data_IF_429643762233
#
_entry.id   IF_429643762233
#
_cell.length_a   1.000
_cell.length_b   1.000
_cell.length_c   1.000
_cell.angle_alpha   90.00
_cell.angle_beta   90.00
_cell.angle_gamma   90.00
#
_symmetry.space_group_name_H-M   'P 1'
#
loop_
_entity.id
_entity.type
_entity.pdbx_description
1 polymer ?
#
# COMPACT_ATOMS: atom_id res chain seq x y z
N UNK A 1 32.81 -13.36 -15.24
CA UNK A 1 33.16 -13.22 -13.96
C UNK A 1 31.45 -13.89 -13.34
N UNK A 2 31.82 -14.65 -12.40
CA UNK A 2 30.97 -15.41 -11.84
C UNK A 2 29.99 -14.57 -10.91
N UNK A 3 29.04 -14.94 -10.02
CA UNK A 3 27.86 -14.00 -9.51
C UNK A 3 28.97 -13.67 -8.35
N UNK A 4 29.46 -15.00 -7.50
CA UNK A 4 30.23 -14.22 -6.25
C UNK A 4 31.23 -13.79 -6.67
N UNK A 5 32.35 -13.31 -7.49
CA UNK A 5 33.24 -12.58 -8.03
C UNK A 5 32.71 -11.46 -8.25
N UNK A 6 31.53 -10.84 -9.13
CA UNK A 6 31.15 -9.82 -8.87
C UNK A 6 30.56 -9.20 -7.67
N UNK A 7 29.99 -9.80 -6.67
CA UNK A 7 29.35 -9.16 -5.99
C UNK A 7 30.52 -8.94 -5.07
N UNK A 8 32.00 -9.66 -4.39
CA UNK A 8 33.14 -9.52 -3.68
C UNK A 8 33.70 -8.25 -4.51
N UNK A 9 33.56 -7.92 -5.63
CA UNK A 9 34.60 -6.89 -6.27
C UNK A 9 33.56 -5.94 -6.39
N UNK A 10 32.70 -5.44 -6.13
CA UNK A 10 31.30 -4.52 -6.24
C UNK A 10 31.53 -3.96 -4.64
N UNK A 11 31.43 -5.10 -3.46
CA UNK A 11 31.47 -4.81 -2.31
C UNK A 11 32.68 -4.35 -1.56
N UNK A 12 33.65 -4.89 -1.96
CA UNK A 12 35.31 -4.25 -1.89
C UNK A 12 35.66 -3.42 -2.35
N UNK A 13 34.11 -2.55 -3.08
CA UNK A 13 34.62 -1.33 -4.13
C UNK A 13 35.11 -1.17 -5.46
N UNK A 14 36.21 -2.44 -5.95
CA UNK A 14 36.63 -2.46 -7.12
C UNK A 14 35.59 -2.09 -8.49
N UNK A 15 34.78 -2.71 -8.03
CA UNK A 15 33.77 -2.28 -9.20
C UNK A 15 32.63 -1.86 -8.74
N UNK A 16 32.10 0.04 -9.51
CA UNK A 16 31.43 0.35 -9.04
C UNK A 16 30.34 0.31 -9.92
N UNK A 17 28.67 0.26 -8.88
CA UNK A 17 27.71 -0.05 -9.30
C UNK A 17 27.03 1.64 -9.76
N UNK A 18 27.71 1.90 -11.11
CA UNK A 18 27.24 2.92 -11.61
C UNK A 18 26.12 3.13 -12.97
N UNK A 19 25.25 1.93 -13.17
CA UNK A 19 24.47 2.00 -13.72
C UNK A 19 23.35 0.83 -13.70
N UNK A 20 22.24 0.64 -14.21
CA UNK A 20 21.10 0.38 -13.69
C UNK A 20 20.88 -1.46 -14.44
N UNK A 21 22.04 -1.48 -15.07
CA UNK A 21 21.82 -3.02 -15.00
C UNK A 21 23.15 -3.49 -14.07
N UNK A 22 24.15 -3.16 -13.79
CA UNK A 22 24.81 -3.69 -12.38
C UNK A 22 24.24 -3.47 -11.33
N UNK A 23 23.12 -2.41 -11.24
CA UNK A 23 22.28 -2.60 -10.22
C UNK A 23 21.29 -3.98 -9.71
N UNK A 24 21.13 -4.15 -10.97
CA UNK A 24 19.76 -5.11 -11.49
C UNK A 24 20.39 -6.42 -11.01
N UNK A 25 21.82 -6.11 -11.30
CA UNK A 25 22.76 -7.80 -11.00
C UNK A 25 23.40 -8.17 -9.79
N UNK A 26 23.52 -7.05 -8.73
CA UNK A 26 23.95 -7.46 -7.66
C UNK A 26 22.84 -7.29 -6.96
N UNK A 27 20.96 -6.64 -7.08
CA UNK A 27 19.90 -7.17 -6.59
C UNK A 27 19.63 -8.30 -6.68
N UNK A 28 19.95 -8.78 -7.97
CA UNK A 28 19.11 -10.45 -8.45
C UNK A 28 19.81 -11.22 -7.80
N UNK A 29 21.77 -11.16 -7.14
CA UNK A 29 22.43 -12.04 -6.56
C UNK A 29 21.92 -11.89 -4.91
N UNK A 30 22.06 -10.59 -4.68
CA UNK A 30 20.98 -10.44 -3.22
C UNK A 30 19.41 -11.37 -2.87
N UNK A 31 19.15 -11.16 -4.09
CA UNK A 31 17.10 -11.69 -4.03
C UNK A 31 17.83 -13.12 -4.05
N UNK A 32 18.66 -13.84 -5.11
CA UNK A 32 18.28 -15.55 -4.73
C UNK A 32 19.27 -16.15 -3.06
N UNK A 33 20.02 -14.73 -2.39
CA UNK A 33 20.62 -15.80 -0.78
C UNK A 33 19.17 -14.66 -0.31
N UNK A 34 18.50 -14.54 -0.16
CA UNK A 34 17.48 -14.19 0.79
C UNK A 34 15.81 -14.36 0.53
N UNK A 35 15.69 -14.41 -0.42
CA UNK A 35 14.17 -14.95 -1.03
C UNK A 35 13.55 -15.91 -0.40
N UNK A 36 14.35 -16.74 0.07
CA UNK A 36 14.16 -18.11 1.17
C UNK A 36 14.84 -18.10 2.61
N UNK A 37 14.96 -16.70 2.80
CA UNK A 37 15.20 -16.86 4.37
C UNK A 37 14.27 -15.41 5.58
N UNK A 38 12.95 -15.70 4.06
CA UNK A 38 12.06 -14.60 5.08
C UNK A 38 12.25 -13.34 4.48
N UNK A 39 13.22 -12.60 4.22
CA UNK A 39 14.09 -11.49 4.05
C UNK A 39 12.73 -10.57 2.58
N UNK A 40 12.69 -10.88 1.66
CA UNK A 40 12.20 -10.44 0.43
C UNK A 40 12.43 -9.28 0.28
N UNK A 41 12.15 -8.57 -0.67
CA UNK A 41 12.45 -7.34 -0.90
C UNK A 41 12.89 -6.06 -0.29
N UNK A 42 12.07 -6.17 0.82
CA UNK A 42 12.37 -4.84 1.98
C UNK A 42 13.91 -4.99 2.48
N UNK A 43 13.95 -6.31 2.76
CA UNK A 43 15.35 -6.23 3.39
C UNK A 43 16.65 -5.97 2.23
N UNK A 44 16.51 -6.38 0.68
CA UNK A 44 17.14 -6.14 -0.18
C UNK A 44 17.30 -4.72 -0.04
N UNK A 45 16.21 -3.69 -0.46
CA UNK A 45 16.02 -2.24 -0.56
C UNK A 45 17.22 -1.74 0.66
N UNK A 46 17.20 -2.26 1.68
CA UNK A 46 17.79 -1.72 2.91
C UNK A 46 19.23 -1.83 2.87
N UNK A 47 19.57 -3.13 2.18
CA UNK A 47 20.74 -4.19 1.73
C UNK A 47 21.76 -2.58 1.47
N UNK A 48 21.11 -2.50 -0.68
CA UNK A 48 21.21 -1.79 -1.26
C UNK A 48 21.48 0.16 -0.70
N UNK A 49 20.35 0.24 0.08
CA UNK A 49 20.73 1.53 0.40
C UNK A 49 22.22 2.03 1.48
N UNK A 50 22.13 1.16 2.05
CA UNK A 50 23.31 0.74 3.39
C UNK A 50 24.37 1.31 2.58
N UNK A 51 24.99 0.51 0.91
CA UNK A 51 25.63 1.03 0.08
C UNK A 51 25.85 2.10 -0.78
N UNK A 52 24.98 2.86 -0.48
CA UNK A 52 24.67 4.53 -1.47
C UNK A 52 23.99 3.83 -3.05
N UNK A 53 23.85 2.61 -2.78
CA UNK A 53 22.91 2.29 -4.30
C UNK A 53 21.38 2.33 -4.42
N UNK A 54 20.82 3.12 -5.51
CA UNK A 54 19.73 3.31 -5.58
C UNK A 54 19.07 2.72 -7.16
N UNK A 55 18.12 2.80 -7.42
CA UNK A 55 17.21 2.58 -9.02
C UNK A 55 17.14 3.72 -9.29
N UNK A 56 16.51 4.50 -8.65
CA UNK A 56 16.18 5.92 -8.58
C UNK A 56 17.22 7.31 -9.31
N UNK A 57 17.23 7.95 -9.84
CA UNK A 57 18.21 9.28 -9.97
C UNK A 57 17.75 10.50 -9.47
N UNK A 58 18.59 11.89 -9.49
CA UNK A 58 17.61 12.61 -9.00
C UNK A 58 17.07 13.09 -7.84
N UNK A 59 16.46 13.46 -7.56
CA UNK A 59 15.05 13.69 -6.77
C UNK A 59 14.38 12.26 -6.46
N UNK A 60 14.13 11.29 -7.12
CA UNK A 60 14.24 10.16 -7.03
C UNK A 60 14.72 9.16 -6.11
N UNK A 61 16.27 9.47 -6.11
CA UNK A 61 17.67 9.08 -5.31
C UNK A 61 17.08 8.59 -4.43
N UNK A 62 17.28 6.95 -3.93
CA UNK A 62 16.77 5.89 -2.65
C UNK A 62 15.22 6.33 -2.52
N UNK A 63 14.14 6.56 -3.61
CA UNK A 63 13.35 6.24 -3.38
C UNK A 63 12.31 4.92 -3.05
N UNK A 64 11.95 4.73 -1.83
CA UNK A 64 11.88 3.00 -1.61
C UNK A 64 11.04 2.48 -2.18
N UNK A 65 9.83 3.54 -2.85
CA UNK A 65 8.78 2.78 -3.99
C UNK A 65 9.47 2.18 -5.07
N UNK A 66 9.87 3.21 -5.37
CA UNK A 66 10.95 2.91 -6.78
C UNK A 66 11.62 2.26 -6.79
N UNK A 67 12.50 1.60 -5.27
CA UNK A 67 13.31 0.66 -5.36
C UNK A 67 13.09 -0.75 -5.05
N UNK A 68 11.87 -0.85 -4.73
CA UNK A 68 11.06 -1.75 -4.36
C UNK A 68 10.05 -2.59 -5.70
N UNK A 69 9.91 -1.52 -6.20
CA UNK A 69 9.41 -1.70 -7.53
C UNK A 69 10.23 -2.77 -8.80
N UNK A 70 11.18 -2.26 -8.56
CA UNK A 70 12.67 -3.01 -9.53
C UNK A 70 12.82 -4.62 -8.87
N UNK A 71 12.74 -4.41 -7.62
CA UNK A 71 13.55 -5.88 -6.61
C UNK A 71 11.98 -7.10 -6.67
N UNK A 72 10.44 -6.24 -6.56
CA UNK A 72 9.15 -7.16 -6.89
C UNK A 72 9.77 -7.46 -8.89
N UNK A 73 9.89 -6.76 -9.61
CA UNK A 73 9.86 -6.81 -10.74
C UNK A 73 11.25 -8.09 -11.15
N UNK A 74 12.28 -8.09 -10.41
CA UNK A 74 13.20 -9.08 -10.49
C UNK A 74 12.08 -10.26 -9.92
N UNK A 75 11.44 -10.17 -8.69
CA UNK A 75 11.45 -11.66 -7.94
C UNK A 75 9.84 -12.01 -9.28
N UNK A 76 9.61 -11.31 -9.90
CA UNK A 76 8.44 -11.51 -10.96
C UNK A 76 9.10 -12.50 -11.98
N UNK A 77 10.23 -11.83 -12.47
CA UNK A 77 10.82 -12.10 -13.53
C UNK A 77 11.46 -14.19 -13.15
N UNK A 78 12.01 -13.79 -12.17
CA UNK A 78 12.88 -15.11 -11.38
C UNK A 78 11.70 -16.06 -11.42
N UNK A 79 10.15 -15.80 -10.90
CA UNK A 79 9.04 -16.76 -11.08
C UNK A 79 8.86 -17.10 -12.18
N UNK A 80 9.03 -16.40 -13.25
CA UNK A 80 8.37 -16.92 -14.59
C UNK A 80 9.58 -17.58 -15.45
N UNK A 81 10.82 -17.40 -15.38
CA UNK A 81 11.29 -18.35 -15.68
C UNK A 81 11.72 -19.43 -14.82
N UNK A 82 11.61 -20.23 -13.61
CA UNK A 82 11.38 -21.17 -13.13
C UNK A 82 9.78 -21.70 -13.43
N UNK A 83 10.53 -23.08 -14.04
CA UNK A 83 9.72 -24.88 -13.87
C UNK A 83 9.21 -24.76 -12.61
N UNK A 84 7.68 -24.10 -12.59
CA UNK A 84 7.11 -24.18 -10.92
C UNK A 84 6.89 -25.38 -10.51
N UNK A 85 6.98 -26.75 -11.51
CA UNK A 85 6.78 -27.77 -10.92
C UNK A 85 8.29 -28.46 -10.39
N UNK A 86 9.61 -28.05 -10.95
CA UNK A 86 10.73 -28.74 -10.73
C UNK A 86 11.62 -27.80 -9.43
N UNK A 87 10.74 -26.58 -9.17
CA UNK A 87 11.33 -25.28 -8.24
C UNK A 87 13.30 -24.76 -8.57
N UNK A 88 13.17 -25.41 -9.89
CA UNK A 88 14.64 -24.64 -10.52
C UNK A 88 14.75 -23.17 -10.65
N UNK A 89 15.65 -21.85 -10.15
CA UNK A 89 15.44 -20.93 -10.58
C UNK A 89 16.58 -20.50 -11.57
N UNK A 90 16.70 -19.70 -12.26
CA UNK A 90 17.73 -19.00 -12.82
C UNK A 90 19.14 -18.94 -12.06
N UNK A 91 20.01 -19.50 -11.92
CA UNK A 91 21.29 -19.06 -11.39
C UNK A 91 21.61 -17.82 -11.58
N UNK A 92 22.28 -16.95 -10.24
CA UNK A 92 23.00 -16.01 -10.21
C UNK A 92 23.84 -15.55 -11.80
N UNK A 93 24.56 -17.22 -11.74
CA UNK A 93 25.91 -16.82 -13.00
C UNK A 93 25.09 -16.72 -14.42
N UNK A 94 23.54 -16.82 -14.43
CA UNK A 94 22.62 -17.09 -15.89
C UNK A 94 22.48 -15.44 -15.77
N UNK A 95 22.37 -14.01 -15.02
CA UNK A 95 21.96 -13.33 -14.91
C UNK A 95 21.91 -12.71 -16.58
N UNK A 96 23.22 -12.71 -17.49
CA UNK A 96 22.85 -11.80 -18.51
C UNK A 96 21.83 -12.82 -19.57
N UNK A 97 21.79 -13.84 -19.38
CA UNK A 97 20.46 -14.40 -20.29
C UNK A 97 18.85 -14.53 -19.84
N UNK A 98 19.07 -14.62 -18.46
CA UNK A 98 17.62 -14.11 -17.86
C UNK A 98 17.39 -12.67 -17.85
N UNK A 99 18.41 -11.60 -18.04
CA UNK A 99 17.79 -9.93 -18.27
C UNK A 99 17.50 -10.15 -20.05
N UNK A 100 18.27 -10.54 -21.01
CA UNK A 100 17.16 -10.38 -22.15
C UNK A 100 16.02 -11.03 -22.18
N UNK A 101 15.99 -12.27 -21.82
CA UNK A 101 14.60 -12.74 -21.66
C UNK A 101 13.35 -11.88 -21.03
N UNK A 102 13.81 -10.96 -19.89
CA UNK A 102 12.95 -10.29 -19.30
C UNK A 102 13.07 -8.92 -19.09
N UNK A 103 13.85 -8.46 -20.29
CA UNK A 103 14.04 -7.07 -20.44
C UNK A 103 13.44 -5.91 -20.39
N UNK A 104 11.74 -6.11 -20.86
CA UNK A 104 10.87 -5.91 -20.90
C UNK A 104 10.56 -5.58 -19.54
N UNK A 105 10.67 -6.19 -18.90
CA UNK A 105 10.00 -5.88 -16.66
C UNK A 105 11.18 -5.04 -16.38
N UNK A 106 12.67 -5.42 -16.81
CA UNK A 106 13.72 -5.21 -15.89
C UNK A 106 14.00 -3.42 -16.61
N UNK A 107 14.00 -2.77 -17.57
CA UNK A 107 14.49 -1.97 -18.05
C UNK A 107 14.46 -0.57 -17.67
N UNK A 108 15.65 0.30 -17.67
CA UNK A 108 14.80 1.51 -16.64
C UNK A 108 14.23 2.79 -16.75
N UNK A 109 13.35 2.40 -17.65
CA UNK A 109 12.29 3.25 -17.51
C UNK A 109 11.20 2.30 -17.44
N UNK A 110 11.08 0.87 -17.19
CA UNK A 110 9.84 0.16 -16.73
C UNK A 110 8.75 0.40 -16.07
N UNK A 111 9.39 1.52 -14.68
CA UNK A 111 8.61 2.44 -13.89
C UNK A 111 7.28 3.59 -14.50
N UNK A 112 7.56 3.51 -15.61
CA UNK A 112 6.85 4.54 -16.08
C UNK A 112 5.41 4.40 -16.58
N UNK A 113 5.53 3.14 -16.68
CA UNK A 113 4.16 2.55 -16.87
C UNK A 113 3.79 2.05 -16.14
N UNK A 114 3.98 1.70 -14.78
CA UNK A 114 3.48 1.64 -13.33
C UNK A 114 3.18 2.41 -12.40
N UNK A 115 3.91 3.62 -12.52
CA UNK A 115 4.20 4.73 -11.22
C UNK A 115 3.90 6.36 -12.26
N UNK A 116 2.80 7.12 -11.85
CA UNK A 116 2.90 8.83 -12.10
C UNK A 116 3.54 8.82 -11.34
N UNK A 117 4.49 10.28 -12.40
CA UNK A 117 5.63 11.01 -11.80
C UNK A 117 4.90 11.88 -10.18
N UNK A 118 3.84 12.15 -9.97
CA UNK A 118 3.34 12.57 -8.87
C UNK A 118 3.28 11.53 -7.78
N UNK A 119 2.95 10.49 -7.93
CA UNK A 119 2.92 9.60 -7.00
C UNK A 119 4.43 9.45 -6.37
N UNK A 120 5.78 9.47 -7.32
CA UNK A 120 6.92 9.23 -7.25
C UNK A 120 7.78 10.19 -6.17
N UNK A 121 7.27 11.40 -6.66
CA UNK A 121 7.52 12.89 -6.29
C UNK A 121 7.17 13.11 -4.67
N UNK A 122 5.87 12.67 -4.59
CA UNK A 122 5.78 12.42 -3.04
C UNK A 122 7.14 11.98 -1.71
N UNK A 123 6.46 12.79 -0.73
CA UNK A 123 8.06 12.50 0.33
C UNK A 123 7.47 11.01 0.93
N UNK A 124 6.01 11.00 0.86
CA UNK A 124 5.99 9.51 1.51
C UNK A 124 6.28 8.65 0.85
N UNK A 125 6.24 8.52 -0.59
CA UNK A 125 6.82 7.35 -1.10
C UNK A 125 8.33 7.01 -1.49
N UNK A 126 8.73 8.31 -0.58
CA UNK A 126 10.66 8.28 -0.94
C UNK A 126 11.08 7.27 0.72
N UNK A 127 9.71 7.20 1.37
CA UNK A 127 10.43 6.51 2.75
C UNK A 127 9.73 5.33 2.64
N UNK A 128 8.54 4.96 2.47
CA UNK A 128 7.52 4.15 2.00
C UNK A 128 7.28 3.64 1.28
N UNK A 129 7.01 2.36 0.95
CA UNK A 129 6.96 1.73 -0.13
C UNK A 129 5.24 1.71 -0.67
N UNK A 130 5.03 2.09 -1.96
CA UNK A 130 3.43 1.95 -2.23
C UNK A 130 3.40 0.96 -3.43
N UNK A 131 2.44 0.60 -3.65
CA UNK A 131 1.64 -0.22 -4.91
C UNK A 131 1.88 1.07 -6.15
N UNK A 132 1.72 0.60 -7.20
CA UNK A 132 2.01 1.23 -8.16
C UNK A 132 0.61 1.81 -8.51
N UNK A 133 -0.03 2.96 -9.24
CA UNK A 133 -1.22 4.13 -9.29
C UNK A 133 -1.50 3.53 -10.86
N UNK A 134 -0.87 3.15 -11.73
CA UNK A 134 -1.21 3.46 -13.32
C UNK A 134 -1.55 1.73 -13.80
N UNK A 135 -0.73 0.61 -12.90
CA UNK A 135 -1.11 -0.41 -13.38
C UNK A 135 -0.93 -1.50 -12.19
N UNK A 136 -1.33 -2.59 -11.86
CA UNK A 136 -0.74 -3.63 -10.97
C UNK A 136 0.34 -4.13 -10.47
N UNK A 137 1.14 -4.49 -10.13
CA UNK A 137 2.78 -5.15 -9.82
C UNK A 137 2.59 -6.57 -10.64
N UNK A 138 3.21 -6.56 -11.98
CA UNK A 138 2.88 -8.01 -12.15
C UNK A 138 2.82 -9.25 -11.24
N UNK A 139 1.92 -10.09 -11.83
CA UNK A 139 1.26 -10.97 -11.68
C UNK A 139 1.00 -11.23 -9.99
N UNK A 140 0.47 -9.99 -9.76
CA UNK A 140 -0.40 -9.78 -8.22
C UNK A 140 -1.94 -9.64 -8.43
N UNK A 141 -2.22 -10.28 -9.81
CA UNK A 141 -3.95 -10.88 -9.65
C UNK A 141 -4.00 -11.82 -10.07
N UNK A 142 -3.03 -13.01 -9.11
CA UNK A 142 -3.81 -14.17 -9.76
C UNK A 142 -3.59 -15.13 -8.49
N UNK A 143 -3.89 -15.74 -7.74
CA UNK A 143 -3.33 -17.06 -6.98
C UNK A 143 -1.93 -17.25 -7.33
N UNK A 144 -1.31 -17.69 -6.19
CA UNK A 144 0.30 -17.89 -5.99
C UNK A 144 -0.08 -19.24 -6.43
N UNK A 145 1.13 -20.12 -7.26
CA UNK A 145 0.60 -21.33 -7.93
C UNK A 145 -0.36 -22.39 -8.78
N UNK A 146 -1.15 -20.82 -9.22
CA UNK A 146 -2.13 -21.00 -10.16
C UNK A 146 -1.99 -20.30 -11.26
N UNK A 147 -2.19 -21.39 -12.92
CA UNK A 147 -1.76 -20.81 -13.88
C UNK A 147 -2.00 -18.81 -13.78
N UNK A 148 -1.15 -18.23 -14.07
CA UNK A 148 -1.20 -16.74 -14.32
C UNK A 148 -1.73 -16.23 -15.56
N UNK A 149 -2.89 -16.48 -16.37
CA UNK A 149 -3.28 -16.36 -17.51
C UNK A 149 -4.59 -15.28 -17.67
N UNK A 150 -4.46 -14.30 -17.03
CA UNK A 150 -5.75 -13.03 -16.97
C UNK A 150 -4.71 -11.53 -17.26
N UNK A 151 -5.01 -10.84 -17.89
CA UNK A 151 -4.31 -9.52 -18.78
C UNK A 151 -4.13 -8.62 -18.05
N UNK A 152 -3.43 -7.35 -18.89
CA UNK A 152 -2.76 -6.13 -18.05
C UNK A 152 -3.12 -5.07 -17.84
N UNK A 153 -3.13 -4.67 -16.25
CA UNK A 153 -4.34 -4.02 -16.31
C UNK A 153 -4.05 -3.54 -14.42
N UNK A 154 -5.04 -2.52 -13.98
CA UNK A 154 -4.83 -2.27 -12.90
C UNK A 154 -6.30 -2.94 -12.09
N UNK A 155 -5.98 -4.01 -12.16
CA UNK A 155 -7.54 -4.85 -11.64
C UNK A 155 -7.45 -4.88 -10.36
N UNK A 156 -6.31 -5.42 -9.57
CA UNK A 156 -6.55 -5.11 -7.86
C UNK A 156 -7.04 -3.60 -7.10
N UNK A 157 -7.21 -2.82 -7.84
CA UNK A 157 -7.26 -1.62 -7.47
C UNK A 157 -8.83 -1.48 -6.43
N UNK A 158 -9.80 -1.97 -7.47
CA UNK A 158 -11.07 -2.00 -7.15
C UNK A 158 -11.42 -2.70 -6.13
N UNK A 159 -10.77 -3.83 -6.21
CA UNK A 159 -11.13 -4.74 -5.29
C UNK A 159 -10.48 -4.48 -4.05
N UNK A 160 -9.51 -4.04 -3.64
CA UNK A 160 -8.55 -3.34 -2.86
C UNK A 160 -8.80 -2.44 -2.09
N UNK A 161 -9.49 -1.49 -2.43
CA UNK A 161 -9.94 0.39 -2.28
C UNK A 161 -11.79 -0.55 -1.28
N UNK A 162 -12.30 -1.61 -2.00
CA UNK A 162 -13.74 -2.03 -1.50
C UNK A 162 -13.21 -2.69 -0.05
N UNK A 163 -12.65 -3.53 -0.27
CA UNK A 163 -11.54 -3.92 0.90
C UNK A 163 -11.89 -3.15 1.79
N UNK A 164 -10.88 -2.12 1.85
CA UNK A 164 -10.32 -1.49 2.88
C UNK A 164 -11.47 -0.49 3.13
N UNK A 165 -12.47 -0.29 2.84
CA UNK A 165 -13.71 0.63 2.99
C UNK A 165 -14.63 -0.24 4.01
N UNK A 166 -15.21 -1.66 3.24
CA UNK A 166 -15.60 -2.33 4.36
C UNK A 166 -15.12 -2.68 5.62
N UNK A 167 -13.51 -3.18 5.42
CA UNK A 167 -13.09 -3.56 6.76
C UNK A 167 -13.32 -2.34 7.77
N UNK A 168 -12.87 -0.73 6.88
CA UNK A 168 -13.11 0.39 7.72
C UNK A 168 -14.51 0.33 8.56
N UNK A 169 -15.80 0.27 7.77
CA UNK A 169 -16.92 -0.29 8.62
C UNK A 169 -17.14 -1.29 9.77
N UNK A 170 -16.33 -2.58 9.62
CA UNK A 170 -16.50 -3.26 10.62
C UNK A 170 -15.77 -2.70 11.58
N UNK A 171 -14.42 -2.02 11.63
CA UNK A 171 -13.59 -1.70 12.95
C UNK A 171 -14.52 -0.81 13.51
N UNK A 172 -14.84 0.10 12.75
CA UNK A 172 -15.14 0.82 13.58
C UNK A 172 -16.68 1.51 13.08
N UNK A 173 -17.87 1.51 13.27
CA UNK A 173 -18.98 1.72 13.34
C UNK A 173 -19.93 2.78 13.34
N UNK A 174 -18.68 3.63 13.43
CA UNK A 174 -19.05 5.23 14.10
C UNK A 174 -20.08 5.92 12.94
N UNK A 175 -19.77 5.40 12.31
CA UNK A 175 -20.42 6.57 11.02
C UNK A 175 -21.53 5.33 10.76
N UNK A 176 -22.98 5.82 9.77
CA UNK A 176 -23.88 4.61 9.22
C UNK A 176 -22.68 4.06 7.45
N UNK A 177 -23.36 3.36 7.43
CA UNK A 177 -23.00 2.46 6.27
C UNK A 177 -22.94 3.00 5.19
N UNK A 178 -24.18 4.23 4.91
CA UNK A 178 -24.97 5.05 3.82
C UNK A 178 -23.49 6.01 3.59
N UNK A 179 -23.70 6.61 4.74
CA UNK A 179 -22.11 7.67 5.11
C UNK A 179 -20.97 7.25 4.51
N UNK A 180 -20.33 6.55 5.16
CA UNK A 180 -19.34 5.48 4.77
C UNK A 180 -19.07 4.93 3.12
N UNK A 181 -20.39 4.31 2.66
CA UNK A 181 -20.59 4.62 0.94
C UNK A 181 -20.50 5.29 0.23
N UNK A 182 -21.35 6.96 0.40
CA UNK A 182 -20.87 7.73 0.00
C UNK A 182 -19.37 8.65 0.13
N UNK A 183 -18.78 8.73 1.25
CA UNK A 183 -17.94 9.06 1.43
C UNK A 183 -16.52 8.33 0.24
N UNK A 184 -16.48 7.20 0.25
CA UNK A 184 -16.02 6.57 0.14
C UNK A 184 -16.12 6.39 -2.03
N UNK A 185 -17.08 6.69 -2.41
CA UNK A 185 -17.68 6.61 -3.82
C UNK A 185 -17.58 8.08 -4.43
N UNK A 186 -17.70 9.11 -3.62
CA UNK A 186 -17.37 10.67 -3.81
C UNK A 186 -15.60 10.68 -3.91
N UNK A 187 -14.44 9.69 -3.03
CA UNK A 187 -13.38 10.52 -2.76
C UNK A 187 -12.93 9.33 -4.18
N UNK A 188 -13.23 8.12 -4.31
CA UNK A 188 -12.57 7.21 -5.53
C UNK A 188 -12.95 7.97 -6.53
N UNK A 189 -14.19 8.56 -6.88
CA UNK A 189 -14.24 9.31 -8.23
C UNK A 189 -13.19 10.76 -8.10
N UNK A 190 -13.07 11.50 -7.39
CA UNK A 190 -12.31 12.29 -7.20
C UNK A 190 -10.37 12.12 -7.44
N UNK A 191 -10.48 10.84 -6.79
CA UNK A 191 -8.98 10.44 -6.99
C UNK A 191 -8.84 10.18 -8.28
N UNK A 192 -9.49 9.28 -9.56
CA UNK A 192 -9.54 8.61 -10.64
C UNK A 192 -9.37 9.72 -11.48
N UNK A 193 -10.27 10.85 -11.27
CA UNK A 193 -10.53 12.11 -12.41
C UNK A 193 -9.36 12.87 -12.29
N UNK A 194 -8.71 13.25 -11.02
CA UNK A 194 -7.01 13.44 -10.94
C UNK A 194 -5.92 13.18 -11.68
N UNK A 195 -6.12 11.27 -11.32
CA UNK A 195 -5.07 10.71 -12.33
C UNK A 195 -5.31 10.86 -13.23
N UNK A 196 -6.59 11.06 -13.69
CA UNK A 196 -6.75 10.72 -15.37
C UNK A 196 -6.63 12.26 -15.82
N UNK A 197 -6.51 13.43 -15.33
CA UNK A 197 -5.75 14.22 -15.92
C UNK A 197 -4.62 14.33 -16.84
N UNK A 198 -3.64 14.00 -16.22
CA UNK A 198 -2.33 14.00 -16.73
C UNK A 198 -2.23 12.32 -16.99
N UNK A 199 -2.84 11.41 -16.61
CA UNK A 199 -2.94 10.05 -17.83
C UNK A 199 -4.29 9.15 -18.22
N UNK A 200 -4.71 9.80 -19.33
CA UNK A 200 -6.17 9.33 -19.62
C UNK A 200 -6.31 7.66 -19.69
N UNK A 201 -5.10 7.17 -19.77
CA UNK A 201 -5.16 5.88 -20.00
C UNK A 201 -5.04 5.02 -19.04
N UNK A 202 -5.32 5.53 -17.78
CA UNK A 202 -6.16 5.09 -16.67
C UNK A 202 -7.47 4.92 -16.89
N UNK A 203 -7.74 3.60 -16.02
CA UNK A 203 -9.47 3.08 -16.35
C UNK A 203 -10.63 4.78 -15.67
N UNK A 204 -11.49 4.87 -16.60
CA UNK A 204 -12.72 6.04 -16.10
C UNK A 204 -12.97 5.02 -14.73
N UNK A 205 -13.68 6.30 -13.82
CA UNK A 205 -14.65 5.81 -12.64
C UNK A 205 -15.71 5.35 -12.97
N UNK A 206 -16.40 4.53 -12.39
CA UNK A 206 -17.56 3.84 -13.00
C UNK A 206 -17.97 3.46 -11.59
N UNK A 207 -18.80 3.83 -11.50
CA UNK A 207 -19.96 3.73 -10.13
C UNK A 207 -20.59 2.48 -9.63
N UNK A 208 -21.26 1.95 -11.20
CA UNK A 208 -21.61 0.75 -11.02
C UNK A 208 -20.30 -0.53 -10.82
N UNK A 209 -19.43 -0.53 -11.03
CA UNK A 209 -18.03 -0.90 -10.59
C UNK A 209 -17.91 -0.85 -9.47
N UNK A 210 -17.43 0.49 -8.76
CA UNK A 210 -17.66 0.60 -7.36
C UNK A 210 -18.21 -0.05 -6.63
N UNK A 211 -20.05 -0.09 -6.72
CA UNK A 211 -20.55 -0.65 -5.71
C UNK A 211 -20.64 -2.37 -5.94
N UNK A 212 -20.14 -2.48 -6.82
CA UNK A 212 -20.18 -4.23 -7.11
C UNK A 212 -19.31 -4.65 -6.92
N UNK A 213 -17.84 -4.12 -6.09
CA UNK A 213 -17.21 -4.39 -4.93
C UNK A 213 -17.57 -4.42 -3.70
N UNK A 214 -18.11 -3.35 -3.23
CA UNK A 214 -18.40 -3.14 -2.05
C UNK A 214 -19.24 -4.10 -1.96
N UNK A 215 -20.48 -4.37 -2.77
CA UNK A 215 -21.49 -5.31 -2.61
C UNK A 215 -21.02 -6.54 -2.46
N UNK A 216 -20.03 -7.20 -3.05
CA UNK A 216 -19.35 -8.26 -3.52
C UNK A 216 -18.61 -8.96 -1.88
N UNK A 217 -17.70 -7.89 -1.26
CA UNK A 217 -16.94 -7.78 -0.22
C UNK A 217 -17.86 -7.32 1.17
N UNK A 218 -19.51 -7.68 0.78
CA UNK A 218 -20.57 -7.35 1.80
C UNK A 218 -20.56 -6.51 2.72
N UNK A 219 -20.73 -5.34 2.12
CA UNK A 219 -20.73 -3.93 3.22
C UNK A 219 -21.88 -3.59 3.61
N UNK A 220 -23.01 -4.31 3.30
CA UNK A 220 -24.11 -4.62 4.28
C UNK A 220 -24.22 -5.54 5.29
N UNK A 221 -23.37 -6.47 5.48
CA UNK A 221 -23.10 -7.69 6.24
C UNK A 221 -22.33 -7.68 7.11
N UNK A 222 -22.36 -6.71 8.01
CA UNK A 222 -21.76 -6.11 9.06
C UNK A 222 -20.94 -7.39 10.15
N UNK A 223 -20.42 -8.49 10.63
CA UNK A 223 -20.08 -9.14 11.32
C UNK A 223 -19.68 -8.12 12.75
N UNK A 224 -20.10 -8.76 14.16
CA UNK A 224 -19.28 -8.17 14.87
C UNK A 224 -17.57 -7.45 14.34
N UNK A 225 -16.80 -6.62 15.12
CA UNK A 225 -15.39 -6.15 15.31
C UNK A 225 -14.95 -7.23 15.95
N UNK A 226 -13.91 -8.11 15.14
CA UNK A 226 -13.30 -9.07 15.75
C UNK A 226 -11.72 -8.14 16.30
N UNK A 227 -10.82 -8.77 16.82
CA UNK A 227 -9.47 -8.62 16.94
C UNK A 227 -8.51 -8.00 15.60
N UNK A 228 -8.67 -9.39 14.56
CA UNK A 228 -8.01 -9.46 13.82
C UNK A 228 -8.48 -8.84 12.59
N UNK A 229 -9.97 -7.83 12.90
CA UNK A 229 -9.99 -6.51 12.65
C UNK A 229 -9.51 -5.60 12.59
N UNK A 230 -8.24 -5.34 13.25
CA UNK A 230 -7.04 -4.26 13.44
C UNK A 230 -5.81 -4.77 12.38
N UNK A 231 -5.66 -5.78 12.13
CA UNK A 231 -4.77 -6.22 11.54
C UNK A 231 -4.29 -5.53 10.13
N UNK A 232 -2.73 -5.74 9.20
CA UNK A 232 -3.18 -4.51 8.00
C UNK A 232 -3.40 -5.08 7.01
N UNK A 233 -3.55 -4.30 5.91
CA UNK A 233 -4.21 -4.51 4.76
C UNK A 233 -3.83 -5.43 4.08
N UNK A 234 -4.08 -6.89 4.84
CA UNK A 234 -3.57 -7.71 3.82
C UNK A 234 -4.14 -8.55 2.67
N UNK A 235 -4.41 -7.47 1.74
CA UNK A 235 -5.19 -7.73 0.59
C UNK A 235 -4.46 -8.83 -0.36
N UNK A 236 -3.55 -8.24 -0.66
CA UNK A 236 -2.25 -9.09 -2.09
C UNK A 236 -2.18 -10.44 -1.43
N UNK A 237 -1.70 -10.78 0.09
CA UNK A 237 -1.77 -12.13 0.96
C UNK A 237 -3.22 -12.69 0.71
N UNK A 238 -4.13 -11.84 0.58
CA UNK A 238 -5.64 -12.50 0.29
C UNK A 238 -5.05 -12.86 -0.95
N UNK A 239 -5.22 -12.36 -1.87
CA UNK A 239 -5.48 -12.43 -3.18
C UNK A 239 -4.22 -13.35 -3.37
N UNK A 240 -3.27 -13.65 -2.87
CA UNK A 240 -2.34 -14.97 -3.31
C UNK A 240 -2.41 -16.12 -3.14
N UNK A 241 -3.10 -16.09 -1.90
CA UNK A 241 -3.71 -17.18 -1.65
C UNK A 241 -5.38 -17.37 -1.63
N UNK A 242 -5.90 -17.07 -2.64
CA UNK A 242 -6.96 -17.14 -3.73
C UNK A 242 -8.60 -16.55 -2.50
N UNK A 243 -8.35 -15.92 -1.84
CA UNK A 243 -9.50 -15.52 -1.56
C UNK A 243 -10.20 -14.92 -1.80
N UNK A 244 -9.81 -13.70 -2.92
CA UNK A 244 -10.85 -12.85 -3.73
C UNK A 244 -10.45 -13.31 -5.05
N UNK A 245 -11.12 -13.31 -5.45
CA UNK A 245 -11.55 -13.91 -7.57
C UNK A 245 -11.60 -12.41 -7.91
N UNK A 246 -10.53 -11.38 -7.93
CA UNK A 246 -10.57 -9.78 -8.52
C UNK A 246 -10.98 -10.27 -9.96
N UNK A 247 -11.48 -11.10 -10.44
CA UNK A 247 -12.27 -11.59 -11.88
C UNK A 247 -13.95 -11.26 -11.37
N UNK A 248 -13.97 -11.96 -10.31
CA UNK A 248 -15.88 -12.32 -9.83
C UNK A 248 -16.53 -11.61 -10.36
N UNK A 249 -16.53 -10.20 -11.63
CA UNK A 249 -17.19 -9.38 -11.78
C UNK A 249 -17.50 -10.07 -13.47
N UNK A 250 -16.80 -10.75 -13.41
CA UNK A 250 -17.14 -11.46 -15.03
C UNK A 250 -18.19 -12.72 -14.94
N UNK A 251 -18.64 -13.07 -13.80
CA UNK A 251 -19.86 -13.87 -13.89
C UNK A 251 -20.97 -13.09 -14.27
N UNK A 252 -20.86 -11.49 -13.84
CA UNK A 252 -22.29 -10.90 -13.77
C UNK A 252 -22.34 -9.45 -14.81
N UNK A 253 -21.44 -9.43 -15.00
CA UNK A 253 -20.76 -8.02 -16.37
C UNK A 253 -20.76 -8.85 -17.82
N UNK A 254 -20.90 -8.36 -18.36
CA UNK A 254 -20.31 -8.96 -19.99
C UNK A 254 -19.24 -7.78 -19.67
N UNK A 255 -17.85 -7.50 -20.75
CA UNK A 255 -17.02 -6.57 -20.89
C UNK A 255 -17.31 -5.84 -21.37
N UNK A 256 -18.50 -5.42 -22.25
CA UNK A 256 -19.18 -4.41 -22.82
C UNK A 256 -19.59 -3.38 -21.52
N UNK A 257 -20.43 -4.44 -21.08
CA UNK A 257 -21.49 -3.59 -20.02
C UNK A 257 -20.47 -3.50 -19.00
N UNK A 258 -19.32 -3.72 -18.90
CA UNK A 258 -18.27 -3.26 -17.81
C UNK A 258 -17.18 -2.12 -17.93
N UNK A 259 -17.24 -1.85 -18.96
CA UNK A 259 -16.35 -0.88 -19.62
C UNK A 259 -17.45 0.34 -20.16
N UNK A 260 -18.83 0.15 -20.12
CA UNK A 260 -19.77 1.29 -20.05
C UNK A 260 -20.06 2.59 -18.71
N UNK A 261 -18.89 3.14 -19.17
CA UNK A 261 -18.50 4.25 -17.71
C UNK A 261 -19.49 5.62 -18.25
N UNK A 262 -20.43 5.94 -19.20
CA UNK A 262 -21.29 6.75 -19.13
C UNK A 262 -22.71 6.50 -18.22
N UNK A 263 -23.03 5.60 -18.04
CA UNK A 263 -24.69 5.03 -17.29
C UNK A 263 -24.08 5.49 -15.84
N UNK A 264 -24.60 6.19 -15.16
CA UNK A 264 -24.72 5.97 -13.55
C UNK A 264 -24.52 4.60 -12.60
N UNK A 265 -25.63 3.77 -13.27
CA UNK A 265 -25.96 2.27 -12.54
C UNK A 265 -26.55 1.34 -13.76
N UNK A 266 -25.40 0.50 -13.80
CA UNK A 266 -25.71 -0.74 -15.00
C UNK A 266 -26.50 -2.03 -13.86
N UNK A 267 -27.37 -2.37 -14.37
CA UNK A 267 -27.75 -3.83 -13.96
C UNK A 267 -27.01 -4.81 -14.00
N UNK A 268 -26.37 -5.90 -13.36
CA UNK A 268 -26.18 -7.02 -14.31
C UNK A 268 -26.43 -7.41 -15.40
N UNK A 269 -25.63 -7.96 -16.55
CA UNK A 269 -26.69 -8.95 -17.62
C UNK A 269 -25.99 -10.30 -18.37
N UNK A 270 -25.16 -10.24 -17.27
CA UNK A 270 -24.88 -12.07 -16.81
C UNK A 270 -25.40 -12.79 -15.63
N UNK A 271 -25.63 -13.56 -15.72
CA UNK A 271 -26.72 -14.97 -14.45
C UNK A 271 -25.82 -14.73 -12.73
N UNK A 272 -24.76 -14.42 -13.13
CA UNK A 272 -23.41 -14.23 -11.82
C UNK A 272 -23.66 -16.03 -11.30
N UNK A 273 -23.74 -17.33 -12.25
CA UNK A 273 -23.83 -18.35 -11.91
C UNK A 273 -22.25 -18.59 -12.40
N UNK A 274 -21.43 -18.44 -13.07
CA UNK A 274 -20.27 -18.51 -13.35
C UNK A 274 -19.54 -18.78 -11.92
N UNK A 275 -18.51 -19.85 -11.65
CA UNK A 275 -17.79 -20.72 -10.65
C UNK A 275 -16.43 -19.76 -10.76
N UNK A 276 -16.11 -19.30 -9.80
CA UNK A 276 -14.91 -18.72 -9.87
C UNK A 276 -13.45 -19.97 -10.50
N UNK A 277 -12.60 -19.67 -10.95
CA UNK A 277 -11.60 -20.27 -10.93
C UNK A 277 -10.31 -20.53 -10.22
N UNK A 278 -10.34 -19.38 -9.08
CA UNK A 278 -9.44 -19.30 -7.88
C UNK A 278 -10.08 -20.02 -6.84
N UNK A 279 -9.13 -21.13 -6.64
CA UNK A 279 -9.04 -21.74 -5.58
C UNK A 279 -8.43 -21.00 -3.90
N UNK A 280 -9.02 -21.27 -3.22
CA UNK A 280 -8.49 -20.70 -1.87
C UNK A 280 -7.73 -22.13 -1.06
N UNK A 281 -6.64 -21.70 -0.94
CA UNK A 281 -5.30 -22.04 0.00
C UNK A 281 -5.89 -23.07 1.08
N UNK A 282 -6.15 -22.37 1.90
CA UNK A 282 -6.61 -22.66 3.17
C UNK A 282 -5.51 -22.02 4.38
N UNK A 283 -6.10 -22.48 5.46
CA UNK A 283 -4.31 -22.10 6.47
C UNK A 283 -4.57 -24.06 6.87
N UNK A 284 -3.39 -24.26 6.79
CA UNK A 284 -2.05 -23.51 6.73
C UNK A 284 -2.03 -23.69 5.47
N UNK A 285 -1.23 -22.33 4.41
CA UNK A 285 -1.37 -21.61 3.39
C UNK A 285 0.23 -22.25 2.76
N UNK A 286 0.66 -22.91 3.53
CA UNK A 286 2.34 -23.55 3.35
C UNK A 286 3.06 -22.34 2.69
N UNK A 287 2.84 -21.09 3.67
CA UNK A 287 3.91 -20.07 3.11
C UNK A 287 3.46 -18.98 2.09
N UNK A 288 1.76 -19.33 1.09
CA UNK A 288 2.30 -18.58 0.35
C UNK A 288 1.53 -16.88 0.57
N UNK A 289 1.49 -16.60 1.78
CA UNK A 289 1.23 -15.18 2.30
C UNK A 289 2.63 -14.87 2.72
N UNK A 290 3.81 -15.18 2.82
CA UNK A 290 4.60 -15.06 3.49
C UNK A 290 5.68 -14.75 2.00
N UNK A 291 5.35 -15.42 0.87
CA UNK A 291 6.16 -15.38 -0.36
C UNK A 291 4.73 -14.22 -1.24
N UNK A 292 4.38 -13.66 -1.07
CA UNK A 292 3.21 -12.47 -1.69
C UNK A 292 3.97 -11.48 -0.97
N UNK A 293 3.91 -11.43 0.32
CA UNK A 293 4.70 -10.07 0.82
C UNK A 293 6.20 -9.93 0.37
N UNK A 294 7.27 -11.08 0.54
CA UNK A 294 8.39 -10.93 0.42
C UNK A 294 8.61 -11.07 -1.46
N UNK A 295 7.14 -11.12 -1.93
CA UNK A 295 7.17 -10.04 -3.71
C UNK A 295 6.88 -9.10 -3.08
N UNK A 296 6.76 -8.06 -2.25
CA UNK A 296 6.22 -6.89 -2.22
C UNK A 296 4.44 -6.52 -2.83
N UNK A 297 3.79 -7.71 -2.53
CA UNK A 297 2.43 -6.88 -2.64
C UNK A 297 1.60 -6.86 -1.57
N UNK A 298 2.22 -6.44 -0.65
CA UNK A 298 1.95 -5.63 0.23
C UNK A 298 2.60 -4.22 0.59
N UNK A 299 1.89 -2.85 0.35
CA UNK A 299 2.21 -1.97 0.47
C UNK A 299 2.73 -1.73 2.03
N UNK A 300 3.41 -0.57 2.47
CA UNK A 300 3.65 -0.07 4.29
C UNK A 300 2.54 0.92 4.16
N UNK A 301 2.21 1.83 3.06
CA UNK A 301 0.45 2.68 2.73
C UNK A 301 -0.09 2.74 1.35
N UNK A 302 -0.89 2.49 2.07
CA UNK A 302 -2.15 2.23 0.85
C UNK A 302 -2.10 3.23 -0.30
N UNK A 303 -2.67 3.00 -1.31
CA UNK A 303 -2.93 3.75 -2.50
C UNK A 303 -3.81 4.57 -2.27
N UNK A 304 -3.49 5.98 -3.16
CA UNK A 304 -4.22 7.38 -3.15
C UNK A 304 -5.59 7.30 -2.86
N UNK A 305 -6.24 6.28 -3.03
CA UNK A 305 -8.01 6.35 -3.52
C UNK A 305 -8.21 5.53 -1.66
N UNK A 306 -7.47 4.99 -1.53
CA UNK A 306 -7.26 4.40 0.31
C UNK A 306 -6.88 5.18 1.16
N UNK A 307 -6.22 6.18 0.96
CA UNK A 307 -5.12 7.43 1.80
C UNK A 307 -6.75 9.05 2.22
N UNK A 308 -6.94 8.90 0.47
CA UNK A 308 -7.83 10.14 0.67
C UNK A 308 -9.75 9.59 0.85
N UNK A 309 -9.71 8.76 0.97
CA UNK A 309 -11.09 7.70 1.49
C UNK A 309 -10.70 7.92 3.24
N UNK A 310 -9.73 7.06 3.68
CA UNK A 310 -9.66 7.22 4.94
C UNK A 310 -9.55 8.18 5.76
N UNK A 311 -8.79 9.69 5.59
CA UNK A 311 -8.88 10.87 5.71
C UNK A 311 -9.93 11.45 5.84
N UNK A 312 -10.95 11.27 4.84
CA UNK A 312 -12.49 11.73 4.80
C UNK A 312 -13.15 11.09 5.37
N UNK A 313 -13.21 9.81 5.86
CA UNK A 313 -14.16 9.24 7.62
C UNK A 313 -13.43 9.61 8.15
N UNK A 314 -11.49 9.98 8.26
CA UNK A 314 -11.41 10.27 9.66
C UNK A 314 -11.92 11.95 10.41
N UNK A 315 -12.00 13.21 9.42
CA UNK A 315 -12.46 14.48 9.22
C UNK A 315 -14.48 14.07 10.02
N UNK A 316 -14.66 13.11 9.19
CA UNK A 316 -16.30 12.91 9.59
C UNK A 316 -16.78 12.34 10.71
N UNK A 317 -15.84 11.61 11.23
CA UNK A 317 -15.93 10.90 12.75
C UNK A 317 -15.86 11.98 13.44
N UNK A 318 -14.80 12.82 13.34
CA UNK A 318 -14.44 13.84 14.23
C UNK A 318 -15.25 15.46 14.24
N UNK A 319 -16.18 15.09 13.23
CA UNK A 319 -17.39 16.33 12.93
C UNK A 319 -17.93 16.80 14.39
N UNK A 320 -17.91 17.93 14.61
CA UNK A 320 -19.02 18.14 16.08
C UNK A 320 -18.14 18.12 17.20
N UNK A 321 -17.32 17.30 17.14
CA UNK A 321 -16.83 16.68 18.45
C UNK A 321 -15.87 17.96 19.41
N UNK A 322 -16.14 17.88 20.23
CA UNK A 322 -15.01 18.47 21.52
C UNK A 322 -13.97 17.92 21.62
N UNK A 323 -12.78 18.60 21.60
CA UNK A 323 -11.93 18.33 22.24
C UNK A 323 -11.31 17.50 23.25
N UNK A 324 -12.26 17.75 24.62
CA UNK A 324 -12.61 17.18 25.33
C UNK A 324 -13.50 16.12 25.58
N UNK A 325 -14.45 15.84 24.83
CA UNK A 325 -14.97 14.46 24.23
C UNK A 325 -14.35 13.67 23.12
N UNK A 326 -13.08 13.65 23.03
CA UNK A 326 -12.01 12.70 22.19
C UNK A 326 -12.35 11.07 22.49
N UNK A 327 -12.92 10.30 21.88
CA UNK A 327 -12.61 8.50 21.77
C UNK A 327 -11.36 8.53 21.65
N UNK A 328 -10.28 8.45 22.06
CA UNK A 328 -9.00 7.76 21.82
C UNK A 328 -9.13 6.10 21.62
N UNK A 329 -10.27 5.51 21.37
CA UNK A 329 -10.79 4.31 20.83
C UNK A 329 -10.60 4.41 19.37
N UNK A 330 -10.64 5.45 18.79
CA UNK A 330 -11.13 5.42 17.45
C UNK A 330 -9.71 6.27 17.01
N UNK A 331 -9.38 5.93 15.90
CA UNK A 331 -7.93 6.22 15.53
C UNK A 331 -7.79 7.79 14.64
N UNK A 332 -9.11 8.09 13.97
CA UNK A 332 -9.34 9.89 13.87
C UNK A 332 -9.21 10.38 15.06
N UNK A 333 -10.25 10.28 16.33
CA UNK A 333 -9.94 11.14 17.38
C UNK A 333 -8.42 11.06 17.98
N UNK A 334 -7.83 9.82 17.89
CA UNK A 334 -6.27 10.24 18.16
C UNK A 334 -5.55 10.88 17.63
N UNK A 335 -5.94 11.00 15.91
CA UNK A 335 -5.10 11.94 15.35
C UNK A 335 -5.54 13.28 15.29
N UNK A 336 -6.53 13.36 15.60
CA UNK A 336 -7.45 14.77 15.88
C UNK A 336 -6.70 15.41 17.21
N UNK A 337 -6.92 14.63 18.35
CA UNK A 337 -6.05 14.64 19.63
C UNK A 337 -4.26 15.30 20.04
N UNK A 338 -3.94 14.55 19.21
CA UNK A 338 -2.45 14.69 18.42
C UNK A 338 -2.03 16.31 17.74
N UNK A 339 -3.44 16.39 17.07
CA UNK A 339 -2.76 17.36 16.24
C UNK A 339 -3.33 18.27 16.88
N UNK A 340 -4.29 18.25 17.94
CA UNK A 340 -4.55 19.47 19.13
C UNK A 340 -3.17 19.96 20.20
N UNK A 341 -2.82 18.80 20.64
CA UNK A 341 -1.81 18.80 21.20
C UNK A 341 -0.61 19.55 20.94
N UNK A 342 -0.23 19.28 19.41
CA UNK A 342 1.00 19.89 18.73
C UNK A 342 0.54 21.84 18.80
N UNK A 343 -0.31 21.61 18.82
CA UNK A 343 -0.48 23.43 19.26
C UNK A 343 -0.93 23.77 20.88
N UNK A 344 -0.75 22.92 21.82
CA UNK A 344 -0.93 23.02 23.11
C UNK A 344 0.34 23.66 23.99
N UNK A 345 -0.37 24.62 24.58
CA UNK A 345 0.68 25.13 25.76
C UNK A 345 1.31 23.65 26.45
N UNK A 346 0.30 22.91 26.87
CA UNK A 346 0.35 21.72 27.72
C UNK A 346 0.67 21.02 27.00
N UNK A 347 1.16 20.39 25.76
CA UNK A 347 1.69 19.26 24.99
C UNK A 347 2.05 17.61 26.55
N UNK A 348 2.76 18.49 27.26
CA UNK A 348 3.17 17.07 27.65
C UNK A 348 2.05 15.99 28.79
N UNK A 349 1.02 16.86 29.17
CA UNK A 349 -0.34 16.70 29.51
C UNK A 349 -1.37 15.63 28.51
N UNK A 350 -1.28 16.37 27.59
CA UNK A 350 -1.99 16.24 26.68
C UNK A 350 -2.10 14.65 25.91
N UNK A 351 -0.23 14.77 25.78
CA UNK A 351 0.16 13.35 24.98
C UNK A 351 0.34 12.47 25.73
N UNK A 352 0.15 12.54 27.17
CA UNK A 352 0.09 11.73 28.20
C UNK A 352 -1.10 10.98 28.53
N UNK A 353 -2.00 12.12 28.14
CA UNK A 353 -3.50 11.86 28.10
C UNK A 353 -4.06 10.56 27.00
N UNK A 354 -3.23 10.86 25.99
CA UNK A 354 -3.58 10.13 24.71
C UNK A 354 -2.77 8.90 25.10
N UNK A 355 -2.10 8.80 25.13
CA UNK A 355 -0.92 7.56 25.53
C UNK A 355 -1.80 6.64 26.56
N UNK A 356 -2.08 7.19 27.94
CA UNK A 356 -3.19 6.20 28.82
C UNK A 356 -4.12 5.68 27.83
N UNK A 357 -5.07 6.57 27.62
CA UNK A 357 -6.26 5.93 26.66
C UNK A 357 -6.30 4.99 25.72
N UNK A 358 -5.09 5.14 25.10
CA UNK A 358 -4.98 4.37 23.75
C UNK A 358 -4.23 2.65 24.15
N UNK A 359 -3.25 3.00 25.07
CA UNK A 359 -3.17 1.40 26.26
C UNK A 359 -4.40 0.84 26.41
N UNK A 360 -5.15 1.64 27.65
CA UNK A 360 -6.69 1.53 27.79
C UNK A 360 -7.66 0.54 26.77
N UNK A 361 -7.30 1.16 25.63
CA UNK A 361 -8.18 0.78 24.90
C UNK A 361 -7.66 -0.37 24.00
N UNK A 362 -6.25 -1.12 24.26
CA UNK A 362 -5.86 -2.37 24.29
C UNK A 362 -5.61 -1.77 22.40
N UNK A 363 -5.39 -1.10 22.20
CA UNK A 363 -4.51 -0.44 20.31
C UNK A 363 -3.62 -0.73 20.19
N UNK A 364 -2.68 -0.58 20.85
CA UNK A 364 -0.96 -0.88 21.23
C UNK A 364 -0.65 -1.14 22.39
N UNK A 365 0.34 -2.32 22.63
CA UNK A 365 1.12 -2.24 23.49
C UNK A 365 2.00 -0.72 24.04
N UNK A 366 1.96 -0.84 25.26
CA UNK A 366 2.48 0.03 25.86
C UNK A 366 4.05 0.69 25.81
N UNK A 367 5.14 -0.59 25.17
CA UNK A 367 6.10 -0.64 24.65
C UNK A 367 6.17 0.30 23.56
N UNK A 368 5.03 0.30 22.50
CA UNK A 368 5.10 0.77 21.05
C UNK A 368 4.67 2.34 21.51
N UNK A 369 3.32 2.68 21.97
CA UNK A 369 2.58 3.60 21.81
C UNK A 369 3.45 4.94 22.32
N UNK A 370 4.22 5.31 22.99
CA UNK A 370 5.11 6.13 23.26
C UNK A 370 5.90 6.37 21.24
N UNK A 371 6.47 5.26 20.69
CA UNK A 371 7.24 5.34 19.86
C UNK A 371 6.54 5.97 19.02
N UNK A 372 5.04 6.13 18.45
CA UNK A 372 4.50 6.27 17.59
C UNK A 372 4.05 7.20 17.84
N UNK A 373 3.25 7.96 19.27
CA UNK A 373 3.17 8.97 19.06
C UNK A 373 3.97 10.43 18.79
N UNK A 374 5.30 10.24 19.34
CA UNK A 374 6.73 10.93 18.90
C UNK A 374 6.71 11.56 17.66
N UNK A 375 6.61 9.64 16.48
CA UNK A 375 6.52 10.09 15.50
C UNK A 375 5.61 10.77 14.41
N UNK A 376 4.11 10.15 15.04
CA UNK A 376 2.66 11.27 14.07
C UNK A 376 3.05 12.55 14.75
N UNK A 377 3.33 13.10 15.70
CA UNK A 377 3.73 14.53 16.03
C UNK A 377 4.81 14.80 15.30
N UNK A 378 6.07 14.02 14.80
CA UNK A 378 7.21 14.75 14.09
C UNK A 378 6.20 14.91 12.62
N UNK A 379 5.18 14.36 12.42
CA UNK A 379 4.69 14.42 10.66
C UNK A 379 4.33 15.80 11.25
N UNK A 380 3.08 15.71 12.35
CA UNK A 380 1.83 16.81 12.25
C UNK A 380 2.92 18.06 12.63
N UNK A 381 3.59 18.21 13.27
CA UNK A 381 4.37 19.32 13.83
C UNK A 381 4.60 20.33 12.58
N UNK A 382 5.46 20.16 11.77
CA UNK A 382 5.58 21.29 10.54
C UNK A 382 4.29 21.70 9.92
N UNK A 383 3.09 20.99 9.90
CA UNK A 383 1.80 21.64 9.51
C UNK A 383 0.88 22.90 10.59
N UNK A 384 1.44 22.55 11.60
CA UNK A 384 0.88 23.17 12.72
C UNK A 384 1.67 24.75 13.30
N UNK A 385 3.21 24.72 13.17
CA UNK A 385 3.92 26.01 13.36
C UNK A 385 3.74 26.28 11.73
N UNK A 386 3.30 26.19 11.06
CA UNK A 386 3.21 27.13 9.62
C UNK A 386 1.80 28.32 9.88
N UNK A 387 0.66 27.79 10.98
CA UNK A 387 -0.13 28.58 11.64
C UNK A 387 0.00 29.41 12.88
N UNK A 388 -0.95 30.38 12.78
CA UNK A 388 -0.79 31.50 14.47
C UNK A 388 -1.87 30.72 14.88
N UNK A 389 -1.54 29.61 15.88
CA UNK A 389 -2.62 28.82 17.00
C UNK A 389 -3.66 27.64 16.24
N UNK A 390 -4.25 27.39 17.43
CA UNK A 390 -5.52 26.13 17.30
C UNK A 390 -6.33 27.26 16.11
N UNK A 391 -6.83 26.01 15.29
CA UNK A 391 -7.82 27.04 14.25
C UNK A 391 -9.09 27.08 14.83
N UNK A 392 -9.61 28.32 14.64
CA UNK A 392 -10.82 28.60 15.59
C UNK A 392 -11.94 28.45 15.46
N UNK A 393 -12.39 27.92 13.92
CA UNK A 393 -13.33 27.23 13.29
C UNK A 393 -13.09 26.08 13.22
N UNK A 394 -14.26 25.34 13.01
CA UNK A 394 -14.25 24.07 13.15
C UNK A 394 -14.07 23.33 11.39
N UNK A 395 -14.69 23.76 10.50
CA UNK A 395 -13.84 24.17 8.78
C UNK A 395 -12.63 24.00 8.97
N UNK A 396 -11.86 24.68 9.46
CA UNK A 396 -10.39 24.95 9.16
C UNK A 396 -9.91 23.94 10.01
N UNK A 397 -9.91 23.31 10.94
CA UNK A 397 -9.76 22.61 11.59
C UNK A 397 -9.69 21.01 11.10
N UNK A 398 -10.86 20.47 10.11
CA UNK A 398 -11.23 19.61 9.83
C UNK A 398 -10.66 19.46 8.48
N UNK A 399 -10.45 20.66 7.77
CA UNK A 399 -9.81 20.98 6.20
C UNK A 399 -7.81 20.96 6.89
N UNK A 400 -7.55 21.36 7.82
CA UNK A 400 -6.35 21.30 8.40
C UNK A 400 -5.90 19.41 8.52
N UNK A 401 -6.82 18.96 9.33
CA UNK A 401 -6.71 17.52 9.52
C UNK A 401 -6.83 16.66 7.71
N UNK A 402 -8.35 16.90 7.16
CA UNK A 402 -7.30 16.37 6.22
C UNK A 402 -6.30 16.64 5.01
N UNK A 403 -5.45 17.44 5.23
CA UNK A 403 -4.37 18.06 4.52
C UNK A 403 -3.32 17.10 4.84
N UNK A 404 -3.47 17.50 6.37
CA UNK A 404 -2.27 16.65 6.80
C UNK A 404 -2.15 14.70 6.74
N UNK A 405 -3.59 14.52 6.59
CA UNK A 405 -3.81 13.06 6.61
C UNK A 405 -3.52 12.65 5.26
N UNK A 406 -3.90 13.39 4.12
CA UNK A 406 -3.90 13.21 2.67
C UNK A 406 -2.32 12.91 2.27
N UNK A 407 -1.41 14.23 2.73
CA UNK A 407 0.03 13.67 2.38
C UNK A 407 0.97 12.72 3.62
N UNK A 408 0.15 12.43 4.02
CA UNK A 408 0.43 11.60 5.28
C UNK A 408 -0.03 10.41 5.60
N UNK A 409 -0.33 9.28 4.73
CA UNK A 409 -1.19 8.22 4.44
C UNK A 409 -0.48 7.52 5.79
N UNK A 410 0.64 7.17 6.10
CA UNK A 410 1.62 6.48 7.00
C UNK A 410 1.01 6.98 8.45
N UNK A 411 0.14 7.86 8.55
CA UNK A 411 -0.58 8.29 10.05
C UNK A 411 -1.46 7.25 10.01
N UNK A 412 -1.64 6.46 8.80
CA UNK A 412 -2.89 5.33 8.80
C UNK A 412 -1.72 4.11 8.40
N UNK A 413 -0.81 4.03 8.70
CA UNK A 413 -0.23 2.29 9.27
C UNK A 413 -0.36 1.58 10.13
N UNK A 414 -0.60 0.12 10.49
CA UNK A 414 -1.02 0.02 11.43
C UNK A 414 -0.17 -1.08 12.47
N UNK A 415 -0.48 -1.12 13.90
CA UNK A 415 0.10 -0.99 14.57
C UNK A 415 1.01 -2.65 14.78
N UNK A 416 1.15 -3.51 13.65
CA UNK A 416 1.76 -4.41 13.37
C UNK A 416 2.61 -4.57 12.13
N UNK A 417 3.49 -4.70 11.90
CA UNK A 417 4.25 -5.20 10.66
C UNK A 417 5.22 -5.61 11.12
N UNK A 418 5.90 -6.72 10.21
CA UNK A 418 7.46 -7.77 10.61
C UNK A 418 8.26 -6.33 10.84
N UNK A 419 9.31 -6.92 11.63
CA UNK A 419 10.71 -6.11 12.18
C UNK A 419 11.29 -5.68 10.45
N UNK A 420 10.95 -5.63 9.49
CA UNK A 420 11.47 -5.21 8.30
C UNK A 420 10.67 -3.92 7.68
N UNK A 421 8.94 -4.01 8.28
CA UNK A 421 8.53 -2.67 7.61
C UNK A 421 9.00 -1.19 8.41
N UNK A 422 9.13 -0.54 7.43
CA UNK A 422 9.37 1.10 8.14
C UNK A 422 7.81 1.80 8.41
N UNK A 423 6.42 0.86 8.34
CA UNK A 423 5.75 1.28 8.99
C UNK A 423 5.29 2.07 10.33
N UNK A 424 6.72 2.28 10.73
CA UNK A 424 6.89 2.74 12.50
C UNK A 424 8.20 3.53 12.58
N UNK A 425 8.61 4.29 11.11
CA UNK A 425 9.46 4.84 11.26
C UNK A 425 8.91 6.13 10.26
N UNK A 426 8.53 7.07 11.00
CA UNK A 426 7.78 8.42 10.69
C UNK A 426 9.18 9.18 10.27
N UNK A 427 10.45 8.94 10.38
CA UNK A 427 11.51 10.18 10.93
C UNK A 427 11.99 10.85 9.59
N UNK A 428 11.09 11.80 9.27
CA UNK A 428 11.42 12.41 8.16
C UNK A 428 13.29 13.42 8.24
N UNK A 429 14.44 12.43 8.45
CA UNK A 429 15.08 12.73 8.82
C UNK A 429 15.67 13.58 7.28
N UNK A 430 16.90 14.54 6.48
CA UNK A 430 17.34 14.86 4.88
C UNK A 430 18.11 13.15 5.24
N UNK A 431 17.81 12.90 3.81
CA UNK A 431 19.24 12.22 3.54
C UNK A 431 20.38 12.58 3.05
N UNK A 432 21.70 12.61 3.34
CA UNK A 432 22.69 13.06 2.76
C UNK A 432 23.10 12.54 1.88
#
# INVERSE_FOLDING_TARGET
MSADEFRDSVESGETPVDSHDRLLRIAFIYLDESVWDGRGVFDIVDRLHTRGWSFGKGDLKFNRTLDLFYLAQLVAAMYRSSDQDEGIFASPDEFDEFYVEHHDLLKEDAWREYYSSSLLSQPTSSLFYRLPDLQDLPDSSDPLAQPRHKGIGHLTKLPRWAHNVVRTCRRQPSLPVETVTQIALDTLEKTILRLREDYPSVQPYSETQARFWLKYMKIDSLREPSKETWNPNDFGISVAQGAFDVWAWEAHYSRERWEAVDAPRLEPDLDGTRESEVTWCGLPDGGVGEMARSRGWEPEVGSEEEVAFLAAVAVKETEGVDMRDLNYGMRSHILLGLMGAAFGADKGQQVEEVKQRMVAGGRIDDNRVEQWIREALMVMEPYVRKKDGWPASEQDRSEMLRHILVENGQLFARWSLSESSKEFNFELKPRI
#
